data_IF_245437804473
#
_entry.id   IF_245437804473
#
_cell.length_a   1.000
_cell.length_b   1.000
_cell.length_c   1.000
_cell.angle_alpha   90.00
_cell.angle_beta   90.00
_cell.angle_gamma   90.00
#
_symmetry.space_group_name_H-M   'P 1'
#
loop_
_entity.id
_entity.type
_entity.pdbx_description
1 polymer ?
#
# COMPACT_ATOMS: atom_id res chain seq x y z
N UNK A 1 -26.45 16.86 -22.98
CA UNK A 1 -26.03 17.06 -21.55
C UNK A 1 -24.86 17.90 -21.27
N UNK A 2 -24.90 18.80 -20.82
CA UNK A 2 -23.72 19.95 -20.38
C UNK A 2 -22.49 19.08 -19.51
N UNK A 3 -21.47 19.34 -20.05
CA UNK A 3 -20.12 18.91 -19.66
C UNK A 3 -20.00 19.59 -18.53
N UNK A 4 -19.48 18.78 -17.15
CA UNK A 4 -19.29 19.66 -16.23
C UNK A 4 -17.54 20.10 -16.49
N UNK A 5 -17.55 21.35 -16.06
CA UNK A 5 -16.11 21.88 -16.17
C UNK A 5 -15.00 21.09 -15.65
N UNK A 6 -13.63 20.96 -16.31
CA UNK A 6 -12.42 20.36 -15.16
C UNK A 6 -12.99 20.84 -14.17
N UNK A 7 -12.52 22.01 -13.72
CA UNK A 7 -12.09 22.88 -12.33
C UNK A 7 -13.42 22.08 -11.37
N UNK A 8 -15.07 22.25 -12.18
CA UNK A 8 -15.74 21.57 -10.86
C UNK A 8 -15.53 20.01 -10.48
N UNK A 9 -14.98 19.45 -11.51
CA UNK A 9 -14.89 18.36 -11.64
C UNK A 9 -13.72 17.74 -10.18
N UNK A 10 -12.56 18.75 -10.27
CA UNK A 10 -11.56 18.89 -9.04
C UNK A 10 -11.66 19.02 -8.15
N UNK A 11 -13.10 19.87 -7.79
CA UNK A 11 -13.76 20.26 -6.62
C UNK A 11 -14.65 19.21 -5.92
N UNK A 12 -14.80 18.49 -6.70
CA UNK A 12 -15.70 17.28 -6.27
C UNK A 12 -14.41 15.79 -6.32
N UNK A 13 -14.63 15.43 -4.91
CA UNK A 13 -13.96 14.37 -4.44
C UNK A 13 -15.35 12.92 -3.91
N UNK A 14 -15.12 12.46 -4.99
CA UNK A 14 -16.23 11.32 -4.98
C UNK A 14 -15.59 9.83 -4.72
N UNK A 15 -15.66 9.83 -3.37
CA UNK A 15 -15.93 7.78 -3.51
C UNK A 15 -17.47 7.16 -3.69
N UNK A 16 -16.96 5.90 -4.20
CA UNK A 16 -18.04 4.85 -4.46
C UNK A 16 -17.99 3.83 -4.00
N UNK A 17 -19.07 3.46 -2.75
CA UNK A 17 -18.40 1.97 -1.98
C UNK A 17 -19.59 1.03 -2.30
N UNK A 18 -19.11 0.38 -3.30
CA UNK A 18 -19.84 -1.04 -3.59
C UNK A 18 -20.06 -1.82 -2.45
N UNK A 19 -20.45 -3.01 -2.14
CA UNK A 19 -20.47 -3.71 -1.50
C UNK A 19 -19.65 -4.81 -1.95
N UNK A 20 -18.83 -4.66 -0.60
CA UNK A 20 -17.25 -5.48 -1.15
C UNK A 20 -17.38 -6.95 -1.05
N UNK A 21 -17.42 -7.51 -2.51
CA UNK A 21 -17.15 -8.70 -2.14
C UNK A 21 -15.64 -9.53 -2.11
N UNK A 22 -14.73 -8.30 -2.44
CA UNK A 22 -13.01 -9.04 -2.43
C UNK A 22 -12.40 -7.66 -1.28
N UNK A 23 -13.07 -7.61 -0.33
CA UNK A 23 -12.31 -6.47 1.07
C UNK A 23 -10.96 -7.43 1.18
N UNK A 24 -10.51 -8.80 1.06
CA UNK A 24 -9.50 -8.56 1.87
C UNK A 24 -8.08 -8.61 0.33
N UNK A 25 -8.89 -9.12 -0.58
CA UNK A 25 -7.80 -8.27 -1.50
C UNK A 25 -7.15 -7.01 -1.96
N UNK A 26 -8.63 -6.02 -1.67
CA UNK A 26 -8.31 -4.39 -1.19
C UNK A 26 -7.21 -3.99 0.02
N UNK A 27 -7.52 -4.83 1.24
CA UNK A 27 -6.53 -4.88 2.19
C UNK A 27 -4.95 -5.55 2.31
N UNK A 28 -5.12 -6.39 1.21
CA UNK A 28 -3.66 -6.84 1.05
C UNK A 28 -3.00 -5.79 0.72
N UNK A 29 -1.28 -6.72 0.55
CA UNK A 29 -0.13 -6.03 -0.32
C UNK A 29 -0.09 -6.01 -1.58
N UNK A 30 0.47 -5.00 -2.52
CA UNK A 30 0.08 -4.83 -3.13
C UNK A 30 0.00 -3.10 -4.25
N UNK A 31 0.15 -3.23 -5.20
CA UNK A 31 0.05 -1.47 -6.05
C UNK A 31 -1.24 -1.46 -6.08
N UNK A 32 -1.12 -0.26 -5.19
CA UNK A 32 -2.56 0.41 -5.25
C UNK A 32 -3.70 0.13 -4.58
N UNK A 33 -2.95 -1.09 -3.58
CA UNK A 33 -3.72 -1.53 -2.52
C UNK A 33 -4.18 -0.46 -1.68
N UNK A 34 -5.54 -0.47 -0.96
CA UNK A 34 -5.76 0.63 0.40
C UNK A 34 -5.10 0.97 1.57
N UNK A 35 -4.31 0.06 1.35
CA UNK A 35 -3.01 0.61 2.56
C UNK A 35 -2.10 1.08 2.10
N UNK A 36 -1.75 0.98 0.93
CA UNK A 36 -0.45 1.54 0.51
C UNK A 36 -1.25 3.16 0.00
N UNK A 37 -1.96 3.01 -0.37
CA UNK A 37 -2.61 4.47 -0.88
C UNK A 37 -2.86 5.16 0.71
N UNK A 38 -3.09 4.88 1.64
CA UNK A 38 -3.34 5.47 2.95
C UNK A 38 -1.80 5.84 3.47
N UNK A 39 -0.97 4.89 3.15
CA UNK A 39 0.81 5.35 3.85
C UNK A 39 1.45 6.07 2.68
N UNK A 40 0.97 6.16 1.42
CA UNK A 40 1.69 6.82 0.76
C UNK A 40 0.91 8.42 0.53
N UNK A 41 -0.15 8.93 1.28
CA UNK A 41 -0.98 10.12 1.43
C UNK A 41 -0.51 10.82 3.05
N UNK A 42 -0.02 9.62 3.63
CA UNK A 42 0.04 10.06 4.94
C UNK A 42 1.34 11.27 4.68
N UNK A 43 1.14 11.79 5.46
CA UNK A 43 2.06 13.32 5.71
C UNK A 43 3.66 12.68 6.14
N UNK A 44 3.61 11.76 6.95
CA UNK A 44 4.95 11.29 7.52
C UNK A 44 5.67 10.74 6.13
N UNK A 45 4.88 10.00 5.09
CA UNK A 45 5.29 9.25 3.56
C UNK A 45 5.48 10.11 2.81
N UNK A 46 4.30 11.37 2.45
CA UNK A 46 3.95 11.84 1.48
C UNK A 46 4.89 13.21 0.99
N UNK A 47 5.68 12.19 -0.45
CA UNK A 47 7.03 13.77 -1.25
C UNK A 47 7.79 13.63 -0.78
N UNK A 48 8.45 12.33 0.49
CA UNK A 48 9.96 12.28 1.20
C UNK A 48 10.06 11.14 0.12
N UNK A 49 12.07 12.55 -0.13
CA UNK A 49 12.90 11.32 -0.62
C UNK A 49 13.51 10.55 0.03
N UNK A 50 14.00 11.13 1.30
CA UNK A 50 14.68 10.70 2.55
C UNK A 50 13.60 9.87 3.60
N UNK A 51 14.22 8.83 3.83
CA UNK A 51 13.19 8.23 5.77
C UNK A 51 13.67 7.35 5.95
N UNK A 52 13.63 7.26 7.04
CA UNK A 52 14.83 5.86 8.24
C UNK A 52 13.85 4.41 7.51
N UNK A 53 12.87 4.27 6.72
CA UNK A 53 12.47 3.29 5.95
C UNK A 53 13.58 2.64 5.19
N UNK A 54 13.89 3.98 4.23
CA UNK A 54 15.23 3.51 3.40
C UNK A 54 16.28 2.91 4.00
N UNK A 55 16.53 4.09 4.52
CA UNK A 55 17.98 3.68 5.25
C UNK A 55 18.09 2.10 5.86
N UNK A 56 16.28 1.66 6.64
CA UNK A 56 16.57 0.33 7.10
C UNK A 56 16.91 -1.21 6.01
N UNK A 57 16.24 -0.68 4.49
CA UNK A 57 16.37 -1.29 3.24
C UNK A 57 17.36 -1.32 2.78
N UNK A 58 17.89 0.12 2.82
CA UNK A 58 19.57 0.50 2.18
C UNK A 58 20.59 -0.97 3.54
N UNK A 59 20.91 -0.71 4.36
CA UNK A 59 21.29 -1.58 5.37
C UNK A 59 21.22 -2.98 4.99
N UNK A 60 19.69 -3.20 4.95
CA UNK A 60 19.39 -4.40 4.80
C UNK A 60 20.22 -5.27 2.98
N UNK A 61 19.81 -4.87 2.01
CA UNK A 61 20.43 -4.58 1.23
C UNK A 61 21.73 -4.75 1.21
N UNK A 62 22.53 -4.16 1.63
CA UNK A 62 24.10 -4.13 2.17
C UNK A 62 24.50 -5.51 2.53
N UNK A 63 23.51 -5.67 3.52
CA UNK A 63 23.51 -7.59 3.95
C UNK A 63 23.91 -8.47 3.79
N UNK A 64 22.58 -8.11 2.54
CA UNK A 64 22.23 -9.32 1.70
C UNK A 64 23.46 -9.46 0.39
N UNK A 65 23.57 -8.32 0.38
CA UNK A 65 25.06 -8.71 -1.16
C UNK A 65 26.16 -8.52 -0.14
N UNK A 66 26.89 -8.42 1.32
CA UNK A 66 27.67 -8.86 1.94
C UNK A 66 27.85 -10.53 2.04
N UNK A 67 26.39 -10.94 2.09
CA UNK A 67 26.08 -12.70 2.41
C UNK A 67 26.90 -13.25 1.23
N UNK A 68 26.87 -12.40 0.17
CA UNK A 68 27.41 -13.36 -1.01
C UNK A 68 29.00 -12.93 -1.63
N UNK A 69 29.67 -11.93 -0.45
CA UNK A 69 30.77 -11.67 -0.66
C UNK A 69 31.65 -12.30 0.30
N UNK A 70 31.34 -11.89 1.72
CA UNK A 70 32.09 -12.48 3.02
C UNK A 70 31.94 -13.93 3.66
N UNK A 71 30.10 -14.51 3.24
CA UNK A 71 30.08 -15.72 3.92
C UNK A 71 30.61 -17.06 2.93
N UNK A 72 30.98 -17.78 3.35
CA UNK A 72 31.26 -19.46 2.72
C UNK A 72 30.33 -19.93 1.87
N UNK A 73 29.20 -19.90 2.31
CA UNK A 73 28.06 -20.61 1.19
C UNK A 73 27.73 -19.41 0.44
N UNK A 74 27.38 -17.87 0.65
CA UNK A 74 27.37 -17.52 -0.20
C UNK A 74 28.01 -17.06 -1.72
N UNK A 75 29.69 -17.20 -1.32
CA UNK A 75 30.88 -16.78 -1.81
C UNK A 75 30.54 -18.72 -2.90
N UNK A 76 30.55 -19.37 -2.73
CA UNK A 76 30.54 -20.68 -3.10
C UNK A 76 29.02 -20.24 -4.21
N UNK A 77 27.98 -20.46 -3.95
CA UNK A 77 27.08 -19.75 -4.74
C UNK A 77 27.03 -18.78 -5.98
N UNK A 78 28.19 -17.93 -5.69
CA UNK A 78 28.62 -16.27 -6.24
C UNK A 78 29.84 -17.05 -7.51
N UNK A 79 30.13 -18.15 -6.66
CA UNK A 79 31.32 -18.46 -7.65
C UNK A 79 30.88 -19.63 -8.45
N UNK A 80 29.92 -20.21 -8.53
CA UNK A 80 29.49 -21.34 -9.07
C UNK A 80 29.06 -20.52 -10.24
N UNK A 81 28.16 -19.50 -10.04
CA UNK A 81 27.60 -18.63 -11.11
C UNK A 81 28.90 -18.20 -12.05
N UNK A 82 29.79 -17.26 -11.89
CA UNK A 82 31.01 -17.41 -12.49
C UNK A 82 31.48 -17.97 -13.28
N UNK A 83 31.51 -19.08 -13.08
CA UNK A 83 32.84 -20.56 -13.57
C UNK A 83 31.65 -20.86 -14.25
N UNK A 84 30.20 -21.43 -14.63
CA UNK A 84 29.05 -21.20 -15.59
C UNK A 84 29.08 -20.19 -16.48
N UNK A 85 29.54 -18.93 -16.09
CA UNK A 85 29.20 -17.84 -17.01
C UNK A 85 30.53 -17.80 -17.65
N UNK A 86 31.77 -17.99 -17.10
CA UNK A 86 32.98 -18.26 -18.08
C UNK A 86 33.21 -19.21 -18.78
N UNK A 87 31.97 -20.25 -18.80
CA UNK A 87 31.85 -21.47 -19.61
C UNK A 87 31.47 -21.12 -21.32
N UNK A 88 30.64 -19.71 -21.19
CA UNK A 88 30.06 -19.57 -22.11
C UNK A 88 30.75 -17.93 -22.98
N UNK A 89 31.90 -17.92 -22.30
CA UNK A 89 31.91 -16.38 -22.66
C UNK A 89 33.81 -16.94 -22.91
N UNK A 90 34.06 -16.28 -24.09
CA UNK A 90 35.65 -15.90 -24.37
C UNK A 90 36.41 -15.00 -23.07
N UNK A 91 36.91 -16.07 -22.00
CA UNK A 91 38.20 -15.51 -21.14
C UNK A 91 38.29 -14.00 -20.77
N UNK A 92 37.62 -14.17 -19.18
CA UNK A 92 37.78 -13.17 -17.98
C UNK A 92 36.79 -12.03 -17.61
N UNK A 93 35.50 -11.96 -18.86
CA UNK A 93 34.53 -11.01 -18.25
C UNK A 93 33.40 -11.38 -17.54
N UNK A 94 33.40 -12.49 -17.03
CA UNK A 94 32.52 -13.25 -16.27
C UNK A 94 33.24 -12.84 -14.92
N UNK A 95 34.68 -13.23 -14.70
CA UNK A 95 35.38 -12.80 -13.28
C UNK A 95 34.85 -11.59 -12.44
N UNK A 96 34.04 -11.22 -12.81
CA UNK A 96 33.62 -9.36 -12.45
C UNK A 96 31.90 -9.49 -12.01
N UNK A 97 31.21 -10.80 -12.02
CA UNK A 97 30.04 -10.69 -11.51
C UNK A 97 30.00 -10.88 -10.37
N UNK A 98 28.70 -9.88 -10.14
CA UNK A 98 28.32 -9.47 -8.68
C UNK A 98 26.92 -9.64 -8.26
N UNK A 99 26.12 -9.89 -7.67
CA UNK A 99 25.50 -10.19 -7.24
C UNK A 99 24.69 -8.59 -6.55
N UNK A 100 23.69 -7.76 -7.24
CA UNK A 100 23.57 -6.83 -6.37
C UNK A 100 22.38 -6.35 -6.44
N UNK A 101 21.57 -5.88 -5.43
CA UNK A 101 20.04 -5.54 -4.91
C UNK A 101 19.57 -4.73 -6.06
N UNK A 102 18.42 -4.55 -6.02
CA UNK A 102 18.02 -3.28 -6.91
C UNK A 102 17.61 -2.18 -5.82
N UNK A 103 17.67 -0.53 -6.64
CA UNK A 103 17.19 0.80 -5.81
C UNK A 103 15.63 0.75 -5.51
N UNK A 104 15.47 0.68 -3.84
CA UNK A 104 14.65 0.30 -3.60
C UNK A 104 13.33 1.58 -3.23
N UNK A 105 12.53 2.08 -4.14
CA UNK A 105 11.95 3.37 -4.34
C UNK A 105 10.99 2.89 -2.56
N UNK A 106 10.42 3.83 -1.88
CA UNK A 106 9.78 4.06 -0.44
C UNK A 106 8.37 3.87 -0.70
N UNK A 107 8.09 4.15 -1.99
CA UNK A 107 6.47 3.62 -2.62
C UNK A 107 6.59 1.95 -2.81
N UNK A 108 7.44 1.30 -2.87
CA UNK A 108 7.46 0.25 -3.66
C UNK A 108 7.56 -0.93 -2.15
N UNK A 109 8.40 -0.49 -1.00
CA UNK A 109 8.25 -0.62 0.29
C UNK A 109 6.85 -1.03 0.76
N UNK A 110 6.56 0.51 0.61
CA UNK A 110 4.87 0.88 1.13
C UNK A 110 3.73 -0.15 0.55
N UNK A 111 4.19 -0.21 -0.93
CA UNK A 111 3.24 -1.32 -1.79
C UNK A 111 3.29 -2.32 -1.02
N UNK A 112 4.65 -3.15 -0.43
CA UNK A 112 4.89 -4.53 0.17
C UNK A 112 4.14 -5.14 1.45
N UNK A 113 3.67 -3.50 1.80
CA UNK A 113 3.06 -3.75 3.43
C UNK A 113 1.47 -4.21 3.06
N UNK A 114 1.02 -5.28 3.93
CA UNK A 114 -0.32 -5.50 4.42
C UNK A 114 -0.64 -5.36 5.90
N UNK A 115 -1.55 -5.06 5.95
CA UNK A 115 -2.17 -4.96 7.34
C UNK A 115 -2.98 -5.91 7.87
N UNK A 116 -2.39 -6.68 8.87
CA UNK A 116 -1.89 -8.07 9.55
C UNK A 116 -2.72 -7.98 10.81
N UNK A 117 -3.83 -8.51 11.23
CA UNK A 117 -4.84 -8.30 12.76
C UNK A 117 -4.76 -9.77 12.69
N UNK A 118 -3.83 -10.76 13.02
CA UNK A 118 -3.56 -11.96 13.85
C UNK A 118 -4.62 -11.93 14.90
N UNK A 119 -5.18 -11.30 15.71
CA UNK A 119 -6.00 -11.35 17.08
C UNK A 119 -7.42 -11.44 16.35
N UNK A 120 -7.32 -10.66 15.20
CA UNK A 120 -8.90 -10.47 14.97
C UNK A 120 -8.77 -11.78 13.72
N UNK A 121 -9.43 -12.84 13.36
CA UNK A 121 -9.79 -13.49 12.15
C UNK A 121 -10.98 -12.76 11.46
N UNK A 122 -10.78 -11.44 10.80
CA UNK A 122 -11.47 -10.62 10.64
C UNK A 122 -12.31 -11.68 9.30
N UNK A 123 -13.87 -11.71 10.34
CA UNK A 123 -14.87 -11.91 8.96
C UNK A 123 -15.14 -11.08 7.91
N UNK A 124 -16.07 -11.62 6.60
CA UNK A 124 -16.23 -10.63 5.49
C UNK A 124 -16.70 -9.16 5.80
N UNK A 125 -17.64 -9.36 7.00
CA UNK A 125 -18.12 -8.02 7.54
C UNK A 125 -17.05 -6.82 8.34
N UNK A 126 -16.27 -7.55 9.05
CA UNK A 126 -15.02 -7.21 9.73
C UNK A 126 -13.59 -6.01 8.59
N UNK A 127 -13.80 -7.01 7.73
CA UNK A 127 -13.03 -6.34 6.33
C UNK A 127 -13.75 -5.66 5.53
N UNK A 128 -14.92 -5.29 5.62
CA UNK A 128 -15.85 -4.63 4.85
C UNK A 128 -15.87 -3.11 5.52
N UNK A 129 -15.91 -3.18 7.18
CA UNK A 129 -15.15 -2.07 7.77
C UNK A 129 -14.33 -1.69 7.39
N UNK A 130 -12.99 -2.21 7.92
CA UNK A 130 -11.75 -1.62 7.16
C UNK A 130 -11.81 -1.18 6.14
N UNK A 131 -12.31 -1.64 5.00
CA UNK A 131 -12.56 -0.99 3.78
C UNK A 131 -13.01 0.42 3.89
N UNK A 132 -14.22 0.30 4.50
CA UNK A 132 -15.12 1.72 4.35
C UNK A 132 -14.13 3.18 5.00
N UNK A 133 -13.68 2.21 6.49
CA UNK A 133 -13.15 3.27 7.32
C UNK A 133 -11.29 3.75 6.50
N UNK A 134 -11.03 2.85 5.60
CA UNK A 134 -9.68 3.09 4.38
C UNK A 134 -10.18 4.56 3.66
N UNK A 135 -11.15 4.18 2.59
CA UNK A 135 -11.44 4.78 1.74
C UNK A 135 -12.24 5.95 2.47
N UNK A 136 -12.62 6.43 3.49
CA UNK A 136 -12.84 7.58 4.00
C UNK A 136 -11.91 8.37 4.74
N UNK A 137 -11.01 7.61 4.95
CA UNK A 137 -9.59 8.56 5.43
C UNK A 137 -8.78 8.45 4.35
N UNK A 138 -9.11 8.51 3.27
CA UNK A 138 -8.20 8.87 1.97
C UNK A 138 -9.14 9.83 1.71
N UNK A 139 -10.37 9.87 1.38
CA UNK A 139 -10.95 11.24 1.35
C UNK A 139 -10.86 12.29 2.37
N UNK A 140 -10.41 12.40 3.56
CA UNK A 140 -10.33 13.26 4.49
C UNK A 140 -8.88 13.67 4.23
N UNK A 141 -7.85 13.05 4.00
CA UNK A 141 -6.53 13.51 3.97
C UNK A 141 -6.25 14.59 2.15
N UNK A 142 -7.38 14.45 1.76
CA UNK A 142 -7.08 14.94 0.75
C UNK A 142 -7.41 16.88 0.82
N UNK A 143 -6.20 17.44 0.97
CA UNK A 143 -6.06 19.05 0.84
C UNK A 143 -6.59 20.09 0.21
N UNK A 144 -7.20 19.37 -0.94
CA UNK A 144 -6.91 20.24 -2.12
C UNK A 144 -8.62 21.45 -2.17
N UNK A 145 -9.56 21.33 -0.67
CA UNK A 145 -10.41 22.17 -0.63
C UNK A 145 -11.75 21.77 -1.17
N UNK A 146 -11.95 20.78 -2.09
CA UNK A 146 -13.32 20.06 -2.53
C UNK A 146 -14.64 19.89 -1.43
N UNK A 147 -15.35 19.78 -1.88
CA UNK A 147 -16.60 19.08 -1.04
C UNK A 147 -15.97 17.81 -1.41
N UNK A 148 -16.43 17.07 -0.17
CA UNK A 148 -15.94 15.57 0.04
C UNK A 148 -17.28 14.50 0.07
N UNK A 149 -17.79 13.43 -1.01
CA UNK A 149 -18.82 12.74 -1.03
C UNK A 149 -18.78 11.68 -0.66
N UNK A 150 -19.11 10.66 0.28
CA UNK A 150 -19.10 9.47 0.19
C UNK A 150 -20.53 8.87 -0.26
N UNK A 151 -20.81 8.34 -1.10
CA UNK A 151 -21.67 7.03 -1.43
C UNK A 151 -21.66 5.85 -1.75
N UNK A 152 -22.14 5.17 -0.35
CA UNK A 152 -22.07 3.87 0.39
C UNK A 152 -23.04 2.98 -0.06
N UNK A 153 -23.46 1.96 -0.69
CA UNK A 153 -24.38 0.93 -1.37
C UNK A 153 -24.32 -0.15 -0.12
N UNK A 154 -25.67 -0.77 0.05
CA UNK A 154 -25.79 -1.74 1.00
C UNK A 154 -25.12 -2.10 2.34
N UNK A 155 -24.99 -1.18 3.45
CA UNK A 155 -24.72 -0.63 4.52
C UNK A 155 -24.28 -2.00 5.04
N UNK A 156 -25.88 -2.98 4.90
CA UNK A 156 -25.99 -3.66 6.04
C UNK A 156 -25.29 -4.93 5.49
N UNK A 157 -24.71 -5.24 4.05
CA UNK A 157 -24.56 -6.46 3.28
C UNK A 157 -23.14 -6.75 4.43
N UNK A 158 -22.92 -8.22 4.95
CA UNK A 158 -22.15 -9.16 5.96
C UNK A 158 -21.95 -8.29 7.24
N UNK A 159 -22.75 -7.44 7.67
CA UNK A 159 -22.62 -7.14 8.96
C UNK A 159 -23.49 -7.20 9.88
N UNK A 160 -23.15 -8.06 10.86
CA UNK A 160 -24.26 -8.08 12.21
C UNK A 160 -24.36 -6.19 12.87
N UNK A 161 -26.00 -6.50 13.24
CA UNK A 161 -26.72 -5.79 13.34
C UNK A 161 -25.80 -4.40 14.33
N UNK A 162 -25.21 -4.81 15.41
CA UNK A 162 -24.27 -4.44 16.24
C UNK A 162 -22.96 -3.69 15.46
N UNK A 163 -22.35 -3.85 14.10
CA UNK A 163 -21.84 -3.87 14.09
C UNK A 163 -22.03 -2.49 12.98
N UNK A 164 -23.26 -2.57 12.19
CA UNK A 164 -24.13 -1.80 11.63
C UNK A 164 -23.95 -0.75 12.60
N UNK A 165 -24.55 -0.37 13.16
CA UNK A 165 -24.69 0.45 14.37
C UNK A 165 -23.37 1.40 15.11
N UNK A 166 -22.51 0.59 15.08
CA UNK A 166 -20.90 1.57 15.10
C UNK A 166 -20.47 1.77 13.51
N UNK A 167 -20.81 1.97 12.69
CA UNK A 167 -20.58 2.26 11.40
C UNK A 167 -21.37 3.17 11.23
N UNK A 168 -22.46 3.17 11.12
CA UNK A 168 -23.53 4.56 11.55
C UNK A 168 -23.25 5.17 12.57
N UNK A 169 -22.83 5.21 13.86
CA UNK A 169 -22.06 5.99 14.18
C UNK A 169 -21.08 6.77 14.05
N UNK A 170 -20.14 5.89 13.49
CA UNK A 170 -18.52 6.16 13.11
C UNK A 170 -19.20 6.90 11.63
N UNK A 171 -19.60 6.87 10.87
CA UNK A 171 -20.00 7.67 9.90
C UNK A 171 -21.11 9.08 10.23
N UNK A 172 -21.56 9.21 10.70
CA UNK A 172 -22.26 10.20 11.33
C UNK A 172 -20.83 11.47 12.30
N UNK A 173 -20.00 10.76 12.91
CA UNK A 173 -19.05 11.23 13.25
C UNK A 173 -18.29 12.03 12.18
N UNK A 174 -18.25 11.61 11.19
CA UNK A 174 -17.23 11.53 10.07
C UNK A 174 -17.93 13.09 9.31
N UNK A 175 -19.49 12.91 9.03
CA UNK A 175 -20.21 14.00 8.51
C UNK A 175 -19.90 15.66 9.68
N UNK A 176 -19.89 15.45 10.80
CA UNK A 176 -20.11 16.39 11.31
C UNK A 176 -18.65 16.66 12.14
N UNK A 177 -17.87 16.16 11.66
CA UNK A 177 -16.27 16.77 12.71
C UNK A 177 -15.48 16.69 11.14
N UNK A 178 -15.52 16.15 10.21
CA UNK A 178 -15.08 16.03 9.03
C UNK A 178 -15.36 17.10 7.74
N UNK A 179 -16.58 16.80 7.60
CA UNK A 179 -17.14 17.69 6.61
C UNK A 179 -17.23 16.68 4.95
N UNK A 180 -17.38 15.81 5.64
CA UNK A 180 -17.43 14.55 4.15
C UNK A 180 -19.10 14.23 4.28
N UNK A 181 -19.54 14.98 3.49
CA UNK A 181 -21.54 14.05 2.60
C UNK A 181 -21.02 12.75 2.48
N UNK A 182 -22.24 12.19 2.90
CA UNK A 182 -22.20 10.91 3.22
C UNK A 182 -23.80 10.71 2.71
#
# INVERSE_FOLDING_TARGET
>A
GISIDGKARDLLKAVYLKPLRDAEREMSSGRGSRISQILLNHPVFKNKKEHIVLDIFHDANTRIEGYFTDDAEGKRILQTIRENLESFNDKGQASNAELKTSDIQLKAILESLSLNAPEINPGLGELNLLFIAAELLLLKDDTDGGMKLALIEELEAHLHPQAQLRLISYLQNEYNENDVQI
#
